data_IF_769932210675
#
_entry.id   IF_769932210675
#
_cell.length_a   1.000
_cell.length_b   1.000
_cell.length_c   1.000
_cell.angle_alpha   90.00
_cell.angle_beta   90.00
_cell.angle_gamma   90.00
#
_symmetry.space_group_name_H-M   'P 1'
#
loop_
_entity.id
_entity.type
_entity.pdbx_description
1 polymer ?
#
# COMPACT_ATOMS: atom_id res chain seq x y z
N UNK A 1 8.31 -6.89 32.04
CA UNK A 1 8.65 -5.85 32.41
C UNK A 1 7.86 -5.25 31.46
N UNK A 2 6.70 -4.33 32.05
CA UNK A 2 5.91 -3.16 31.13
C UNK A 2 6.55 -2.24 31.13
N UNK A 3 7.08 -2.38 29.45
CA UNK A 3 7.16 -1.23 28.54
C UNK A 3 6.01 -0.25 28.91
N UNK A 4 6.64 0.63 29.27
CA UNK A 4 5.58 1.83 29.27
C UNK A 4 5.21 2.15 27.96
N UNK A 5 4.25 2.26 27.27
CA UNK A 5 3.96 2.93 25.92
C UNK A 5 3.95 4.54 26.02
N UNK A 6 4.59 4.68 25.63
CA UNK A 6 4.52 6.62 25.56
C UNK A 6 3.82 6.89 24.71
N UNK A 7 2.36 8.14 25.06
CA UNK A 7 2.37 8.16 23.99
C UNK A 7 2.62 9.54 23.28
N UNK A 8 2.36 9.94 22.22
CA UNK A 8 3.31 10.80 20.94
C UNK A 8 3.38 11.98 21.58
N UNK A 9 4.36 13.00 21.83
CA UNK A 9 4.61 13.73 22.33
C UNK A 9 3.65 14.81 21.28
N UNK A 10 2.52 15.55 21.69
CA UNK A 10 1.96 16.41 20.74
C UNK A 10 2.45 17.66 20.17
N UNK A 11 4.13 18.54 20.59
CA UNK A 11 4.92 19.02 20.26
C UNK A 11 5.78 18.96 18.80
N UNK A 12 5.70 17.04 18.86
CA UNK A 12 6.71 16.62 17.67
C UNK A 12 5.46 16.22 16.27
N UNK A 13 6.17 16.54 15.23
CA UNK A 13 5.52 16.61 14.04
C UNK A 13 5.04 17.66 13.67
N UNK A 14 4.96 18.55 14.05
CA UNK A 14 4.26 19.94 13.78
C UNK A 14 4.66 20.68 12.57
N UNK A 15 5.99 21.00 12.70
CA UNK A 15 6.94 21.95 11.82
C UNK A 15 7.65 20.81 10.90
N UNK A 16 7.35 21.38 9.42
CA UNK A 16 7.74 20.68 8.20
C UNK A 16 9.16 20.95 7.84
N UNK A 17 9.78 21.79 8.91
CA UNK A 17 11.53 22.05 8.64
C UNK A 17 12.38 21.68 9.96
N UNK A 18 11.28 22.22 11.35
CA UNK A 18 11.98 22.02 12.42
C UNK A 18 11.69 20.59 13.29
N UNK A 19 12.45 20.14 13.99
CA UNK A 19 11.74 19.21 14.80
C UNK A 19 11.16 19.76 16.38
N UNK A 20 10.36 19.14 17.19
CA UNK A 20 10.00 19.66 18.08
C UNK A 20 11.59 20.11 19.05
N UNK A 21 12.84 20.00 18.89
CA UNK A 21 14.18 20.04 20.08
C UNK A 21 14.27 21.06 18.98
N UNK A 22 13.90 21.93 17.84
CA UNK A 22 14.82 22.97 16.88
C UNK A 22 15.61 22.60 15.94
N UNK A 23 16.17 21.49 15.95
CA UNK A 23 16.50 20.49 14.91
C UNK A 23 16.20 20.39 13.56
N UNK A 24 16.99 20.55 12.73
CA UNK A 24 15.94 20.54 11.11
C UNK A 24 16.14 18.91 10.82
N UNK A 25 15.06 19.36 10.29
CA UNK A 25 13.96 17.99 9.85
C UNK A 25 14.58 17.40 8.35
N UNK A 26 14.89 16.38 8.11
CA UNK A 26 14.70 14.88 7.55
C UNK A 26 14.01 15.77 5.94
N UNK A 27 14.22 16.13 5.21
CA UNK A 27 13.83 15.64 3.92
C UNK A 27 14.38 15.03 2.51
N UNK A 28 13.43 14.65 2.04
CA UNK A 28 13.62 13.25 1.00
C UNK A 28 13.13 14.02 -0.42
N UNK A 29 14.06 13.69 -1.49
CA UNK A 29 13.99 14.33 -2.27
C UNK A 29 13.17 12.58 -3.53
N UNK A 30 12.41 13.19 -4.30
CA UNK A 30 12.13 12.30 -5.41
C UNK A 30 13.45 11.54 -6.32
N UNK A 31 13.66 10.57 -6.32
CA UNK A 31 15.21 10.30 -7.36
C UNK A 31 14.39 9.84 -8.57
N UNK A 32 13.84 9.16 -8.52
CA UNK A 32 12.87 8.65 -9.75
C UNK A 32 12.01 8.25 -8.83
N UNK A 33 10.68 8.19 -9.94
CA UNK A 33 9.39 7.95 -10.18
C UNK A 33 9.40 6.55 -10.58
N UNK A 34 9.54 5.11 -9.36
CA UNK A 34 9.57 3.85 -10.21
C UNK A 34 8.16 3.12 -9.86
N UNK A 35 7.28 3.83 -8.71
CA UNK A 35 6.01 3.24 -8.66
C UNK A 35 5.09 4.32 -8.39
N UNK A 36 4.08 3.84 -8.96
CA UNK A 36 2.50 5.16 -8.97
C UNK A 36 1.89 4.34 -8.61
N UNK A 37 1.31 5.00 -7.09
CA UNK A 37 0.11 4.35 -6.83
C UNK A 37 -1.03 5.19 -7.17
N UNK A 38 -2.23 4.25 -7.40
CA UNK A 38 -3.75 4.94 -7.45
C UNK A 38 -4.79 4.12 -6.32
N UNK A 39 -5.24 5.06 -5.28
CA UNK A 39 -6.05 4.60 -4.49
C UNK A 39 -7.42 4.57 -4.97
N UNK A 40 -8.07 3.62 -5.63
CA UNK A 40 -9.29 3.76 -6.16
C UNK A 40 -10.10 3.79 -5.74
N UNK A 41 -10.42 4.48 -4.23
CA UNK A 41 -11.63 5.31 -3.12
C UNK A 41 -11.24 4.69 -2.10
N UNK A 42 -12.36 5.17 -1.29
CA UNK A 42 -12.19 4.43 0.64
C UNK A 42 -13.18 3.43 0.71
N UNK A 43 -14.04 3.31 -0.39
CA UNK A 43 -15.51 2.15 -0.31
C UNK A 43 -14.73 0.73 -0.19
N UNK A 44 -14.69 -0.04 0.41
CA UNK A 44 -14.51 -1.62 0.84
C UNK A 44 -15.76 -2.05 1.62
N UNK A 45 -15.62 -3.53 0.70
CA UNK A 45 -17.18 -4.30 1.90
C UNK A 45 -16.46 -5.14 2.61
N UNK A 46 -15.72 -4.79 3.43
CA UNK A 46 -15.26 -4.88 4.72
C UNK A 46 -14.89 -3.72 5.52
N UNK A 47 -15.47 -3.37 7.27
CA UNK A 47 -14.59 -2.33 7.99
C UNK A 47 -13.53 -3.24 9.11
N UNK A 48 -12.24 -3.60 8.55
CA UNK A 48 -11.39 -4.13 9.06
C UNK A 48 -10.80 -3.18 9.84
N UNK A 49 -10.36 -4.23 11.39
CA UNK A 49 -10.07 -3.40 12.39
C UNK A 49 -9.02 -2.33 12.63
N UNK A 50 -7.82 -2.48 11.89
CA UNK A 50 -6.85 -1.19 11.43
C UNK A 50 -6.66 -1.20 10.82
N UNK A 51 -7.84 -0.60 9.65
CA UNK A 51 -7.27 -0.15 8.37
C UNK A 51 -7.00 1.09 8.31
N UNK A 52 -5.83 1.44 7.65
CA UNK A 52 -4.86 2.57 7.67
C UNK A 52 -5.64 3.50 6.56
N UNK A 53 -6.28 3.30 6.06
CA UNK A 53 -7.29 3.90 5.24
C UNK A 53 -8.52 4.42 5.96
N UNK A 54 -9.01 3.36 7.09
CA UNK A 54 -10.51 3.53 7.21
C UNK A 54 -11.09 3.45 6.59
N UNK A 55 -11.22 2.38 5.29
CA UNK A 55 -11.69 2.22 4.26
C UNK A 55 -12.97 1.27 5.19
N UNK A 56 -14.13 1.68 4.72
CA UNK A 56 -15.19 0.51 5.30
C UNK A 56 -16.79 1.11 4.19
N UNK A 57 -17.84 0.61 3.90
CA UNK A 57 -18.84 0.39 2.90
C UNK A 57 -19.55 1.57 3.33
N UNK A 58 -18.95 2.50 4.03
CA UNK A 58 -19.52 4.09 4.34
C UNK A 58 -18.82 5.17 4.11
N UNK A 59 -17.04 4.59 4.60
CA UNK A 59 -16.39 5.79 3.95
C UNK A 59 -15.56 6.07 2.57
N UNK A 60 -16.21 6.89 1.96
CA UNK A 60 -16.50 7.61 0.57
C UNK A 60 -15.56 8.93 0.96
N UNK A 61 -14.87 9.36 1.83
CA UNK A 61 -13.95 10.42 1.69
C UNK A 61 -12.75 10.64 0.55
N UNK A 62 -12.44 9.54 0.15
CA UNK A 62 -12.12 9.23 -1.54
C UNK A 62 -12.80 8.66 -2.17
N UNK A 63 -13.28 9.21 -3.62
CA UNK A 63 -14.17 8.91 -4.42
C UNK A 63 -12.99 7.77 -5.38
N UNK A 64 -14.23 7.33 -6.31
CA UNK A 64 -13.29 6.69 -7.27
C UNK A 64 -13.11 7.15 -8.44
N UNK A 65 -11.48 7.47 -8.71
CA UNK A 65 -10.56 7.51 -9.73
C UNK A 65 -11.87 6.65 -10.79
N UNK A 66 -11.63 7.25 -12.33
CA UNK A 66 -11.83 7.22 -13.65
C UNK A 66 -11.04 6.62 -14.71
N UNK A 67 -10.93 5.85 -15.20
CA UNK A 67 -10.08 4.86 -15.94
C UNK A 67 -9.47 6.50 -17.01
N UNK A 68 -10.47 7.42 -17.24
CA UNK A 68 -9.66 8.48 -17.86
C UNK A 68 -8.66 9.11 -17.11
N UNK A 69 -9.01 9.56 -15.92
CA UNK A 69 -7.89 10.18 -14.71
C UNK A 69 -7.18 9.22 -14.86
N UNK A 70 -7.22 8.27 -14.78
CA UNK A 70 -5.46 7.07 -14.77
C UNK A 70 -4.40 7.32 -15.88
N UNK A 71 -5.36 7.33 -17.39
CA UNK A 71 -5.10 7.43 -18.27
C UNK A 71 -4.47 9.14 -18.11
N UNK A 72 -4.82 10.20 -17.78
CA UNK A 72 -3.86 11.29 -17.94
C UNK A 72 -2.46 10.91 -17.47
N UNK A 73 -2.56 10.52 -15.75
CA UNK A 73 -1.59 10.03 -15.20
C UNK A 73 -0.42 9.58 -16.02
N UNK A 74 -0.66 8.33 -16.81
CA UNK A 74 -0.21 7.34 -17.88
C UNK A 74 0.45 8.39 -18.38
N UNK A 75 0.08 9.09 -19.19
CA UNK A 75 0.11 10.11 -20.18
C UNK A 75 1.14 10.87 -20.10
N UNK A 76 1.25 11.40 -18.76
CA UNK A 76 2.29 12.37 -17.82
C UNK A 76 3.90 11.34 -17.89
N UNK A 77 3.53 10.41 -17.54
CA UNK A 77 4.48 9.04 -17.41
C UNK A 77 5.59 9.51 -18.75
N UNK A 78 4.84 8.74 -19.98
CA UNK A 78 4.97 8.48 -21.23
C UNK A 78 5.58 10.01 -21.97
N UNK A 79 4.97 11.08 -22.00
CA UNK A 79 5.83 12.35 -21.89
C UNK A 79 6.99 12.63 -21.42
N UNK A 80 7.07 12.91 -20.15
CA UNK A 80 7.77 13.07 -19.43
C UNK A 80 8.86 12.00 -19.41
N UNK A 81 9.16 10.75 -19.80
CA UNK A 81 9.81 9.92 -20.02
C UNK A 81 10.35 9.21 -18.29
N UNK A 82 9.68 9.52 -17.60
CA UNK A 82 9.39 9.02 -16.03
C UNK A 82 10.35 7.47 -16.28
N UNK A 83 10.90 7.12 -15.49
CA UNK A 83 11.53 5.08 -15.15
C UNK A 83 10.07 4.38 -14.47
N UNK A 84 9.16 4.68 -14.35
CA UNK A 84 8.07 4.17 -13.73
C UNK A 84 8.02 2.92 -14.13
N UNK A 85 8.11 1.77 -13.45
CA UNK A 85 7.82 0.21 -13.87
C UNK A 85 6.99 -0.34 -13.43
N UNK A 86 6.11 0.13 -12.10
CA UNK A 86 4.68 -0.38 -11.42
C UNK A 86 4.22 0.60 -11.57
N UNK A 87 2.51 -0.01 -11.84
CA UNK A 87 1.50 0.39 -11.06
C UNK A 87 0.87 0.34 -9.99
N UNK A 88 0.24 0.49 -8.72
CA UNK A 88 -0.41 -0.28 -7.81
C UNK A 88 -1.54 0.43 -7.44
N UNK A 89 -2.48 -0.75 -7.68
CA UNK A 89 -3.58 -0.48 -7.42
C UNK A 89 -4.19 -0.72 -5.84
N UNK A 90 -4.56 0.45 -4.92
CA UNK A 90 -5.08 0.01 -3.05
C UNK A 90 -6.35 1.03 -3.57
N UNK A 91 -6.54 1.18 -2.04
CA UNK A 91 -7.48 2.10 -1.74
C UNK A 91 -9.50 1.31 -1.61
N UNK A 92 -9.77 1.32 -0.40
CA UNK A 92 -11.14 0.33 -0.54
C UNK A 92 -10.64 -0.98 -0.73
N UNK A 93 -12.09 -1.54 -1.07
CA UNK A 93 -11.45 -3.04 -2.53
C UNK A 93 -11.71 -1.97 -3.76
N UNK A 94 -10.10 -2.36 -4.50
CA UNK A 94 -10.52 -2.10 -5.95
C UNK A 94 -11.19 -2.05 -6.55
N UNK A 95 -11.70 -3.65 -6.52
CA UNK A 95 -12.13 -3.95 -7.64
C UNK A 95 -14.20 -3.69 -7.04
N UNK A 96 -14.17 -2.86 -5.90
CA UNK A 96 -15.33 -2.48 -6.01
C UNK A 96 -15.42 -0.74 -6.85
N UNK A 97 -14.42 -0.19 -7.48
CA UNK A 97 -14.39 0.63 -8.63
C UNK A 97 -14.70 0.10 -9.96
N UNK A 98 -15.70 0.90 -10.63
CA UNK A 98 -16.68 0.01 -11.63
C UNK A 98 -15.32 0.17 -13.18
N UNK A 99 -14.42 1.04 -12.71
CA UNK A 99 -13.16 1.19 -14.08
C UNK A 99 -12.18 0.31 -13.85
N UNK A 100 -11.77 0.12 -12.54
CA UNK A 100 -10.77 -1.21 -12.25
C UNK A 100 -10.09 -2.30 -13.32
N UNK A 101 -10.99 -2.71 -14.24
CA UNK A 101 -10.78 -3.28 -15.48
C UNK A 101 -9.93 -2.79 -16.69
N UNK A 102 -10.71 -1.33 -16.71
CA UNK A 102 -10.35 -0.55 -17.52
C UNK A 102 -8.88 0.41 -17.23
N UNK A 103 -8.35 0.60 -16.27
CA UNK A 103 -7.39 1.15 -15.58
C UNK A 103 -6.39 0.26 -15.82
N UNK A 104 -6.41 -1.08 -15.78
CA UNK A 104 -5.56 -2.43 -15.54
C UNK A 104 -5.29 -2.74 -16.82
N UNK A 105 -5.73 -2.60 -18.32
CA UNK A 105 -5.53 -2.89 -19.30
C UNK A 105 -5.04 -1.72 -20.52
N UNK A 106 -5.21 -0.33 -19.57
CA UNK A 106 -4.72 0.82 -19.63
C UNK A 106 -3.06 0.98 -19.91
N UNK A 107 -2.60 0.35 -18.43
CA UNK A 107 -1.29 0.07 -17.54
C UNK A 107 -0.77 -0.87 -18.55
N UNK A 108 -1.40 -2.53 -18.61
CA UNK A 108 -0.77 -3.39 -19.02
C UNK A 108 -0.07 -3.03 -20.75
N UNK A 109 -1.31 -2.25 -21.53
CA UNK A 109 -1.14 -2.42 -22.84
C UNK A 109 -0.03 -0.89 -22.95
N UNK A 110 0.49 -0.29 -22.02
CA UNK A 110 1.29 0.18 -21.73
C UNK A 110 2.57 0.10 -22.04
N UNK A 111 2.89 -1.63 -21.40
CA UNK A 111 4.24 -2.10 -21.28
C UNK A 111 4.49 -1.83 -19.68
N UNK A 112 3.82 -1.13 -18.96
CA UNK A 112 3.99 -1.15 -17.34
C UNK A 112 3.48 -2.19 -16.58
N UNK A 113 4.14 -3.22 -15.56
CA UNK A 113 3.33 -4.04 -14.74
C UNK A 113 2.69 -3.39 -13.45
N UNK A 114 1.36 -4.14 -13.23
CA UNK A 114 0.47 -3.80 -12.25
C UNK A 114 0.49 -5.19 -10.84
N UNK A 115 0.21 -3.80 -9.86
CA UNK A 115 0.28 -4.77 -8.59
C UNK A 115 -1.15 -4.22 -8.19
N UNK A 116 -2.48 -5.00 -7.83
CA UNK A 116 -3.54 -4.58 -7.15
C UNK A 116 -3.66 -5.71 -6.09
N UNK A 117 -4.05 -4.39 -5.20
CA UNK A 117 -4.17 -4.93 -3.55
C UNK A 117 -5.55 -5.48 -3.07
N UNK A 118 -5.52 -6.80 -3.16
CA UNK A 118 -7.50 -7.16 -2.82
C UNK A 118 -7.81 -7.89 -1.74
N UNK A 119 -8.77 -8.06 -1.01
CA UNK A 119 -9.01 -9.12 -0.38
C UNK A 119 -9.49 -10.41 -0.86
N UNK A 120 -9.75 -10.04 -2.07
CA UNK A 120 -10.27 -11.19 -2.89
C UNK A 120 -11.42 -11.92 -2.77
N UNK A 121 -12.66 -10.80 -2.34
CA UNK A 121 -14.22 -11.73 -2.07
C UNK A 121 -14.62 -11.29 -3.05
N UNK A 122 -15.93 -11.05 -2.76
CA UNK A 122 -16.84 -10.77 -3.74
C UNK A 122 -17.12 -9.66 -4.72
N UNK A 123 -16.32 -8.61 -4.51
CA UNK A 123 -16.18 -7.55 -5.63
C UNK A 123 -15.29 -8.25 -6.74
N UNK A 124 -13.77 -8.82 -6.23
CA UNK A 124 -12.65 -9.29 -7.26
C UNK A 124 -13.43 -10.81 -7.97
N UNK A 125 -14.95 -11.35 -6.74
CA UNK A 125 -15.06 -12.49 -7.81
C UNK A 125 -16.43 -12.16 -8.91
N UNK A 126 -16.86 -10.77 -8.99
CA UNK A 126 -17.84 -10.25 -10.10
C UNK A 126 -16.97 -10.20 -11.56
N UNK A 127 -15.57 -9.84 -11.19
CA UNK A 127 -14.94 -9.32 -12.41
C UNK A 127 -13.92 -10.49 -13.32
N UNK A 128 -14.46 -11.56 -12.40
CA UNK A 128 -13.26 -13.14 -12.80
C UNK A 128 -13.39 -13.03 -14.20
N UNK A 129 -14.10 -12.89 -15.31
CA UNK A 129 -14.27 -13.09 -16.35
C UNK A 129 -13.52 -12.06 -17.48
N UNK A 130 -13.34 -10.73 -16.80
CA UNK A 130 -12.78 -9.91 -17.51
C UNK A 130 -11.15 -9.75 -17.00
N UNK A 131 -11.12 -10.14 -15.31
CA UNK A 131 -9.44 -10.55 -14.44
C UNK A 131 -8.55 -12.03 -15.51
N UNK A 132 -9.35 -12.64 -15.76
CA UNK A 132 -8.97 -13.87 -16.73
C UNK A 132 -8.70 -13.23 -18.04
N UNK A 133 -9.27 -12.36 -18.57
CA UNK A 133 -8.95 -12.34 -20.27
C UNK A 133 -7.65 -11.06 -19.98
N UNK A 134 -7.53 -10.34 -19.03
CA UNK A 134 -6.37 -9.32 -18.60
C UNK A 134 -4.98 -10.30 -18.44
N UNK A 135 -5.15 -11.06 -17.89
CA UNK A 135 -4.01 -12.55 -17.55
C UNK A 135 -3.90 -13.04 -19.05
N UNK A 136 -4.42 -13.50 -19.50
CA UNK A 136 -4.27 -14.42 -20.34
C UNK A 136 -4.01 -13.04 -21.88
N UNK A 137 -3.85 -12.12 -21.78
CA UNK A 137 -3.72 -10.83 -23.06
C UNK A 137 -1.86 -11.08 -22.33
N UNK A 138 -1.72 -10.52 -21.23
CA UNK A 138 -0.66 -10.13 -20.47
C UNK A 138 0.32 -10.73 -19.29
N UNK A 139 -0.35 -11.82 -18.90
CA UNK A 139 0.49 -12.85 -18.09
C UNK A 139 0.84 -12.17 -16.54
N UNK A 140 2.19 -12.43 -16.45
CA UNK A 140 2.99 -11.96 -15.38
C UNK A 140 3.15 -10.35 -15.09
N UNK A 141 2.56 -9.91 -16.00
CA UNK A 141 2.80 -8.24 -15.29
C UNK A 141 1.69 -7.69 -14.85
N UNK A 142 0.90 -8.55 -14.46
CA UNK A 142 -0.67 -8.58 -13.37
C UNK A 142 -0.02 -9.13 -12.54
N UNK A 143 0.24 -8.65 -11.24
CA UNK A 143 0.38 -9.45 -9.81
C UNK A 143 -0.85 -8.76 -8.97
N UNK A 144 -1.66 -9.99 -8.46
CA UNK A 144 -2.59 -9.56 -7.62
C UNK A 144 -1.91 -10.48 -6.27
N UNK A 145 -2.13 -9.54 -5.10
CA UNK A 145 -1.38 -9.49 -3.69
C UNK A 145 -3.31 -9.41 -2.83
N UNK A 146 -3.30 -10.41 -2.25
CA UNK A 146 -3.94 -10.86 -2.26
C UNK A 146 -3.90 -10.57 -0.36
N UNK A 147 -4.70 -9.61 0.58
CA UNK A 147 -4.65 -9.74 1.92
C UNK A 147 -4.97 -10.85 2.70
N UNK A 148 -4.43 -11.67 3.00
CA UNK A 148 -4.79 -12.63 4.13
C UNK A 148 -3.94 -12.92 5.52
N UNK A 149 -4.54 -11.74 6.35
CA UNK A 149 -3.55 -11.11 7.90
C UNK A 149 -2.85 -12.11 8.32
N UNK A 150 -3.54 -13.45 8.63
CA UNK A 150 -2.95 -14.55 9.10
C UNK A 150 -3.40 -16.07 8.81
N UNK A 151 -2.78 -16.80 8.96
CA UNK A 151 -2.88 -18.16 8.78
C UNK A 151 -4.08 -19.02 9.07
N UNK A 152 -4.36 -18.90 10.83
CA UNK A 152 -5.31 -19.01 11.01
C UNK A 152 -6.79 -18.43 10.90
N UNK A 153 -8.33 -18.79 10.92
CA UNK A 153 -9.31 -18.18 10.40
C UNK A 153 -9.14 -17.42 11.60
N UNK A 154 -9.59 -18.04 12.85
CA UNK A 154 -9.92 -17.23 13.88
C UNK A 154 -9.25 -15.76 13.97
N UNK A 155 -8.10 -15.81 13.65
CA UNK A 155 -7.38 -14.74 14.00
C UNK A 155 -7.16 -13.67 12.84
N UNK A 156 -7.39 -13.90 11.39
CA UNK A 156 -7.93 -13.32 10.27
C UNK A 156 -8.60 -12.75 10.58
N UNK A 157 -10.18 -13.53 11.29
CA UNK A 157 -11.19 -13.35 11.16
C UNK A 157 -11.43 -11.79 12.33
N UNK A 158 -10.51 -11.87 13.43
CA UNK A 158 -10.69 -10.62 14.54
C UNK A 158 -9.92 -9.28 13.91
N UNK A 159 -9.39 -9.32 12.65
CA UNK A 159 -8.85 -7.95 11.91
C UNK A 159 -10.13 -8.11 11.31
N UNK A 160 -10.48 -8.61 9.95
CA UNK A 160 -10.91 -8.33 8.85
C UNK A 160 -12.69 -8.69 9.21
N UNK A 161 -13.42 -8.80 10.26
CA UNK A 161 -14.64 -9.32 10.27
C UNK A 161 -15.27 -10.63 10.44
N UNK A 162 -15.71 -11.18 11.15
CA UNK A 162 -16.29 -12.01 11.11
C UNK A 162 -17.07 -12.71 9.65
N UNK A 163 -16.96 -14.62 8.94
CA UNK A 163 -17.31 -14.58 7.63
C UNK A 163 -15.89 -14.28 6.59
N UNK A 164 -15.08 -13.56 6.64
CA UNK A 164 -14.15 -12.98 6.28
C UNK A 164 -13.00 -13.86 5.40
N UNK A 165 -12.57 -15.16 6.40
CA UNK A 165 -11.81 -16.38 6.05
C UNK A 165 -12.02 -17.01 4.96
N UNK A 166 -13.35 -17.74 4.68
CA UNK A 166 -13.64 -18.43 3.84
C UNK A 166 -13.61 -17.79 2.48
N UNK A 167 -14.62 -16.76 2.17
CA UNK A 167 -14.62 -15.85 0.83
C UNK A 167 -13.25 -15.60 0.40
N UNK A 168 -12.31 -15.09 1.08
CA UNK A 168 -10.95 -14.64 0.94
C UNK A 168 -10.10 -15.50 0.13
N UNK A 169 -10.09 -16.54 1.23
CA UNK A 169 -9.20 -18.35 0.37
C UNK A 169 -9.84 -18.86 -0.68
N UNK A 170 -11.47 -18.48 -0.49
CA UNK A 170 -11.69 -19.13 -2.07
C UNK A 170 -11.23 -18.38 -3.16
N UNK A 171 -11.12 -16.83 -2.78
CA UNK A 171 -10.50 -15.99 -3.76
C UNK A 171 -9.12 -16.12 -4.28
N UNK A 172 -8.20 -16.15 -3.02
CA UNK A 172 -6.78 -17.10 -3.36
C UNK A 172 -6.96 -18.17 -4.23
N UNK A 173 -7.37 -19.12 -3.72
CA UNK A 173 -7.52 -20.42 -4.26
C UNK A 173 -7.51 -20.42 -5.41
N UNK A 174 -8.56 -19.50 -6.20
CA UNK A 174 -9.32 -19.13 -7.62
C UNK A 174 -7.89 -18.74 -8.42
N UNK A 175 -7.62 -17.73 -7.59
CA UNK A 175 -6.66 -17.16 -8.56
C UNK A 175 -5.31 -17.89 -8.56
N UNK A 176 -4.55 -18.93 -7.50
CA UNK A 176 -3.73 -19.56 -8.14
C UNK A 176 -3.93 -20.88 -8.90
N UNK A 177 -5.45 -21.26 -9.07
CA UNK A 177 -5.52 -22.06 -9.76
C UNK A 177 -5.97 -21.66 -11.32
N UNK A 178 -6.34 -20.25 -11.47
CA UNK A 178 -6.43 -19.64 -12.93
C UNK A 178 -4.40 -19.07 -13.34
N UNK A 179 -3.44 -19.04 -12.75
CA UNK A 179 -2.63 -19.14 -12.81
C UNK A 179 -1.66 -17.55 -12.68
N UNK A 180 -2.11 -16.95 -12.07
CA UNK A 180 -2.34 -15.77 -11.90
C UNK A 180 -0.48 -15.36 -10.85
N UNK A 181 0.09 -14.63 -11.13
CA UNK A 181 1.40 -14.17 -10.81
C UNK A 181 0.81 -13.86 -9.27
N UNK A 182 1.13 -14.32 -8.16
CA UNK A 182 0.19 -14.04 -6.93
C UNK A 182 0.98 -13.47 -5.38
N UNK A 183 0.89 -12.72 -4.64
CA UNK A 183 1.70 -12.40 -3.78
C UNK A 183 0.52 -12.33 -1.98
N UNK A 184 1.11 -12.84 -1.23
CA UNK A 184 0.48 -12.53 0.09
C UNK A 184 0.75 -11.63 0.86
N UNK A 185 -0.03 -10.58 1.68
CA UNK A 185 -0.16 -9.71 2.63
C UNK A 185 -0.44 -9.73 3.42
N UNK A 186 0.70 -10.76 4.59
CA UNK A 186 -0.27 -11.13 6.08
C UNK A 186 0.05 -9.66 7.52
N UNK A 187 -0.22 -9.79 8.31
CA UNK A 187 -0.01 -8.96 9.71
C UNK A 187 0.48 -9.72 10.63
N UNK A 188 1.70 -9.25 11.37
CA UNK A 188 2.13 -10.05 12.22
C UNK A 188 1.67 -8.95 14.00
N UNK A 189 1.48 -10.08 14.82
CA UNK A 189 0.69 -9.82 16.01
C UNK A 189 1.64 -9.49 16.88
N UNK A 190 1.36 -8.55 17.77
CA UNK A 190 2.81 -8.19 19.43
C UNK A 190 2.59 -9.70 19.60
N UNK A 191 4.22 -10.50 20.00
CA UNK A 191 4.35 -11.32 20.41
C UNK A 191 4.96 -12.48 19.31
N UNK A 192 4.46 -12.64 17.92
CA UNK A 192 4.52 -13.65 17.14
C UNK A 192 6.32 -13.27 16.62
N UNK A 193 6.26 -14.89 16.72
CA UNK A 193 7.90 -15.26 15.89
C UNK A 193 7.75 -15.15 14.32
N UNK A 194 8.30 -14.43 13.74
CA UNK A 194 8.33 -14.60 12.15
C UNK A 194 8.68 -15.80 11.51
N UNK A 195 9.50 -16.67 11.90
CA UNK A 195 9.76 -17.94 11.55
C UNK A 195 8.72 -18.59 11.59
N UNK A 196 7.88 -18.37 12.76
CA UNK A 196 6.74 -19.31 13.14
C UNK A 196 5.43 -18.98 12.06
N UNK A 197 4.89 -17.46 11.94
CA UNK A 197 4.38 -17.35 11.04
C UNK A 197 4.65 -18.00 9.45
N UNK A 198 5.77 -17.53 9.28
CA UNK A 198 6.16 -18.02 7.62
C UNK A 198 6.17 -19.66 7.65
N UNK A 199 5.82 -20.15 8.47
CA UNK A 199 6.16 -21.52 8.56
C UNK A 199 4.31 -21.87 8.83
N UNK A 200 3.58 -21.25 9.34
CA UNK A 200 2.30 -21.38 9.87
C UNK A 200 1.70 -21.44 7.75
N UNK A 201 1.78 -20.08 7.84
CA UNK A 201 1.44 -20.24 5.97
C UNK A 201 2.27 -20.84 5.11
N UNK A 202 3.70 -21.21 4.95
CA UNK A 202 3.69 -22.42 3.82
C UNK A 202 2.71 -23.36 4.25
N UNK A 203 2.11 -23.84 5.42
CA UNK A 203 1.70 -25.09 5.63
C UNK A 203 -0.10 -24.52 4.66
N UNK A 204 -0.61 -23.60 5.03
CA UNK A 204 -1.46 -23.21 4.36
C UNK A 204 -1.08 -23.28 2.73
N UNK A 205 -0.57 -22.63 2.43
CA UNK A 205 -0.12 -22.60 1.10
C UNK A 205 0.16 -23.88 -0.08
N UNK A 206 0.70 -24.96 1.15
CA UNK A 206 1.16 -26.05 0.36
C UNK A 206 0.03 -26.87 0.51
N UNK A 207 -1.25 -26.80 1.86
CA UNK A 207 -2.60 -27.48 1.76
C UNK A 207 -3.26 -27.17 0.49
N UNK A 208 -3.28 -26.02 0.23
CA UNK A 208 -4.38 -25.26 -1.17
C UNK A 208 -3.15 -25.07 -2.45
N UNK A 209 -2.16 -25.19 -2.54
CA UNK A 209 -1.95 -25.52 -3.93
C UNK A 209 -1.88 -24.09 -4.41
N UNK A 210 -1.41 -23.17 -2.78
CA UNK A 210 -0.87 -21.97 -3.59
C UNK A 210 0.34 -21.44 -3.59
N UNK A 211 0.50 -20.70 -4.87
CA UNK A 211 2.25 -20.62 -5.64
C UNK A 211 3.29 -19.78 -4.76
N UNK A 212 3.34 -19.43 -3.57
CA UNK A 212 3.80 -18.41 -3.10
C UNK A 212 4.65 -18.87 -2.06
N UNK A 213 5.90 -18.61 -2.18
CA UNK A 213 7.04 -18.98 -1.09
C UNK A 213 6.60 -17.64 0.05
N UNK A 214 6.53 -18.61 0.74
CA UNK A 214 6.19 -18.01 2.46
C UNK A 214 7.67 -17.44 3.09
N UNK A 215 8.61 -18.02 2.57
CA UNK A 215 10.10 -17.62 3.15
C UNK A 215 10.41 -16.22 1.82
N UNK A 216 10.33 -16.22 0.77
CA UNK A 216 10.56 -14.97 0.14
C UNK A 216 9.53 -13.70 0.75
N UNK A 217 10.18 -12.41 1.31
CA UNK A 217 9.50 -11.38 1.92
C UNK A 217 9.16 -10.06 1.17
N UNK A 218 9.01 -10.84 -0.04
CA UNK A 218 8.61 -9.50 -1.58
C UNK A 218 7.19 -10.92 -1.33
N UNK A 219 7.15 -12.15 -1.91
CA UNK A 219 5.64 -12.82 -2.03
C UNK A 219 4.87 -12.70 -0.66
N UNK A 220 5.36 -13.65 0.48
CA UNK A 220 4.93 -13.12 1.86
C UNK A 220 5.20 -11.87 2.41
N UNK A 221 4.55 -10.53 2.25
CA UNK A 221 5.06 -9.58 3.25
C UNK A 221 4.11 -9.61 4.46
N UNK A 222 4.83 -9.52 5.23
CA UNK A 222 4.73 -9.06 6.83
C UNK A 222 4.55 -8.16 7.66
N UNK A 223 3.13 -7.25 7.68
CA UNK A 223 3.18 -6.33 7.72
C UNK A 223 3.72 -6.35 9.46
N UNK A 224 4.41 -5.09 9.87
CA UNK A 224 4.39 -5.00 11.23
C UNK A 224 3.16 -4.58 12.25
N UNK A 225 3.07 -4.11 13.11
CA UNK A 225 2.04 -3.63 13.29
C UNK A 225 1.78 -1.90 13.75
N UNK A 226 1.03 -1.63 13.02
CA UNK A 226 1.26 0.08 12.96
C UNK A 226 0.34 0.66 14.28
N UNK A 227 1.27 1.63 15.00
CA UNK A 227 0.80 1.99 16.27
C UNK A 227 1.19 3.64 16.55
N UNK A 228 -0.06 4.76 15.53
CA UNK A 228 0.23 5.73 15.54
C UNK A 228 -0.12 6.65 16.57
N UNK A 229 -0.40 5.90 17.82
CA UNK A 229 -0.51 7.25 19.10
C UNK A 229 1.49 6.78 20.06
N UNK A 230 2.07 5.83 19.60
CA UNK A 230 3.21 5.73 20.27
C UNK A 230 4.26 6.63 19.51
N UNK A 231 4.71 6.84 20.97
CA UNK A 231 6.22 8.25 20.49
C UNK A 231 7.22 7.59 19.75
N UNK A 232 7.42 8.47 18.93
CA UNK A 232 8.63 8.13 17.99
C UNK A 232 9.42 9.41 18.20
N UNK A 233 11.21 8.47 17.78
CA UNK A 233 12.11 10.09 17.82
C UNK A 233 11.51 10.68 15.93
N UNK A 234 11.51 12.02 16.03
CA UNK A 234 11.56 13.13 15.08
C UNK A 234 13.13 12.49 14.35
N UNK A 235 13.02 12.07 12.52
CA UNK A 235 14.13 12.33 11.82
C UNK A 235 14.76 13.57 11.13
N UNK A 236 15.81 14.23 12.22
CA UNK A 236 16.64 15.20 11.54
C UNK A 236 17.73 14.81 10.26
N UNK A 237 18.46 15.75 10.03
CA UNK A 237 19.26 15.30 8.64
C UNK A 237 20.40 14.59 9.31
N UNK A 238 20.87 14.89 10.40
CA UNK A 238 21.96 14.04 10.71
C UNK A 238 21.76 12.43 11.50
N UNK A 239 20.29 11.66 11.29
CA UNK A 239 19.95 10.71 11.29
C UNK A 239 20.48 9.94 10.25
N UNK A 240 20.60 10.20 9.58
CA UNK A 240 20.96 9.48 7.80
C UNK A 240 22.25 8.79 8.44
N UNK A 241 23.22 10.15 8.72
CA UNK A 241 24.42 9.41 9.07
C UNK A 241 24.72 8.47 10.65
N UNK A 242 23.52 8.94 11.34
CA UNK A 242 24.22 7.88 13.28
C UNK A 242 23.12 6.60 12.89
N UNK A 243 22.24 6.58 12.13
CA UNK A 243 21.83 5.18 11.37
C UNK A 243 21.92 4.27 10.60
N UNK A 244 23.23 5.32 9.59
CA UNK A 244 24.27 4.32 8.31
C UNK A 244 23.04 3.99 7.69
N UNK A 245 22.21 5.06 7.21
CA UNK A 245 20.60 4.96 5.96
C UNK A 245 20.71 5.89 5.15
N UNK A 246 20.46 5.61 3.90
CA UNK A 246 20.66 7.25 2.63
C UNK A 246 18.78 7.60 2.75
N UNK A 247 18.64 8.48 2.50
CA UNK A 247 17.29 9.50 2.34
C UNK A 247 17.05 8.29 0.93
N UNK A 248 17.81 7.96 0.00
CA UNK A 248 17.09 6.97 -1.30
C UNK A 248 16.18 5.66 -0.97
N UNK A 249 16.80 5.31 0.32
CA UNK A 249 15.85 4.05 1.00
C UNK A 249 14.46 4.36 1.36
N UNK A 250 13.90 5.54 1.47
CA UNK A 250 12.52 5.42 2.11
C UNK A 250 11.65 5.49 0.81
N UNK A 251 10.67 4.92 1.17
CA UNK A 251 9.18 5.01 0.15
C UNK A 251 9.22 6.34 -0.50
N UNK A 252 9.23 7.54 0.03
CA UNK A 252 8.80 8.80 -0.94
C UNK A 252 9.97 9.20 -1.69
N UNK A 253 11.14 8.06 -1.47
CA UNK A 253 12.31 8.46 -2.46
C UNK A 253 11.43 8.11 -3.90
N UNK A 254 11.37 7.50 -3.94
CA UNK A 254 10.82 6.11 -5.45
C UNK A 254 9.40 5.90 -6.15
N UNK A 255 8.30 6.67 -5.03
CA UNK A 255 7.19 6.08 -5.22
C UNK A 255 5.81 7.27 -4.69
N UNK A 256 5.00 7.60 -5.49
CA UNK A 256 4.03 8.36 -5.04
C UNK A 256 2.26 7.47 -5.15
N UNK A 257 1.43 8.54 -4.48
CA UNK A 257 0.16 8.37 -4.73
C UNK A 257 -0.91 9.12 -5.15
N UNK A 258 -1.78 8.33 -6.24
CA UNK A 258 -2.70 9.34 -6.83
C UNK A 258 -3.99 9.02 -5.76
N UNK A 259 -4.53 10.16 -5.13
CA UNK A 259 -6.09 10.45 -4.92
C UNK A 259 -7.06 11.10 -5.37
N UNK A 260 -8.41 10.62 -4.89
CA UNK A 260 -9.49 11.88 -5.49
C UNK A 260 -10.58 12.28 -4.51
N UNK A 261 -10.15 13.24 -3.91
CA UNK A 261 -11.00 13.93 -2.71
C UNK A 261 -12.58 13.48 -3.22
N UNK A 262 -13.85 13.22 -2.23
CA UNK A 262 -14.92 13.12 -2.90
C UNK A 262 -15.32 14.22 -3.53
N UNK A 263 -15.41 15.40 -3.27
CA UNK A 263 -15.58 16.88 -3.92
C UNK A 263 -14.74 17.23 -4.67
N UNK A 264 -13.72 16.92 -5.05
CA UNK A 264 -12.43 17.29 -5.94
C UNK A 264 -12.81 17.06 -7.74
N UNK A 265 -13.12 18.60 -8.39
CA UNK A 265 -12.87 17.89 -9.57
C UNK A 265 -11.55 16.74 -10.77
N UNK A 266 -10.60 16.74 -9.52
CA UNK A 266 -9.39 16.21 -9.89
C UNK A 266 -8.76 15.79 -8.97
N UNK A 267 -7.92 14.64 -9.25
CA UNK A 267 -7.14 13.88 -8.25
C UNK A 267 -6.20 14.69 -8.28
N UNK A 268 -4.94 14.49 -6.56
CA UNK A 268 -4.24 15.24 -5.98
C UNK A 268 -3.28 14.02 -6.21
N UNK A 269 -2.06 14.24 -5.84
CA UNK A 269 -0.58 13.64 -6.07
C UNK A 269 -0.33 13.72 -4.23
N UNK A 270 -0.18 12.19 -3.66
CA UNK A 270 0.39 12.58 -2.24
C UNK A 270 1.75 11.88 -2.32
N UNK A 271 2.50 11.96 -1.12
CA UNK A 271 3.98 11.91 -0.81
C UNK A 271 3.98 10.32 -0.60
N UNK A 272 2.74 10.13 -0.09
CA UNK A 272 2.64 8.44 0.65
C UNK A 272 1.37 7.97 0.39
N UNK A 273 1.42 6.14 0.76
CA UNK A 273 0.42 5.77 0.64
C UNK A 273 -0.42 5.59 1.88
N UNK A 274 0.33 5.81 2.99
CA UNK A 274 -0.40 5.78 4.09
C UNK A 274 -0.87 6.90 4.97
N UNK A 275 -1.00 8.03 4.16
CA UNK A 275 -1.09 9.04 4.67
C UNK A 275 -2.23 9.97 3.72
N UNK A 276 -3.19 9.16 3.66
CA UNK A 276 -3.99 9.31 2.22
C UNK A 276 -5.01 10.76 3.15
N UNK A 277 -5.15 10.82 4.21
CA UNK A 277 -6.03 12.25 5.15
C UNK A 277 -4.97 13.27 5.26
N UNK A 278 -3.41 13.59 5.28
CA UNK A 278 -3.06 14.44 5.70
C UNK A 278 -2.86 15.22 4.57
N UNK A 279 -3.00 16.46 4.70
CA UNK A 279 -3.17 17.66 3.80
C UNK A 279 -1.55 18.31 3.78
N UNK A 280 -0.64 17.67 4.63
CA UNK A 280 0.80 18.10 4.46
C UNK A 280 1.34 17.61 3.40
N UNK A 281 0.93 16.64 3.09
CA UNK A 281 1.88 15.14 2.51
C UNK A 281 1.23 15.86 0.79
N UNK A 282 0.19 16.15 0.30
CA UNK A 282 -0.32 16.90 -1.03
C UNK A 282 0.32 17.71 -1.85
N UNK A 283 1.16 17.12 -2.86
CA UNK A 283 2.21 17.57 -3.50
C UNK A 283 1.54 18.49 -5.04
N UNK A 284 0.58 18.18 -5.40
CA UNK A 284 -0.10 19.20 -6.24
C UNK A 284 -1.00 18.08 -6.73
N UNK A 285 -1.45 18.35 -8.32
CA UNK A 285 -1.99 17.81 -9.16
C UNK A 285 -1.63 17.04 -10.64
N UNK A 286 -0.37 16.95 -10.89
CA UNK A 286 0.61 16.19 -11.59
C UNK A 286 1.58 15.85 -11.16
N UNK A 287 2.68 14.96 -11.57
CA UNK A 287 3.67 14.18 -11.54
C UNK A 287 5.13 15.60 -11.22
N UNK A 288 5.08 16.11 -12.10
CA UNK A 288 5.59 17.30 -12.33
C UNK A 288 5.91 18.13 -10.77
N UNK A 289 4.76 18.39 -10.50
CA UNK A 289 4.24 19.31 -8.87
C UNK A 289 4.09 17.99 -8.01
N UNK A 290 4.85 16.54 -8.10
CA UNK A 290 4.91 15.92 -7.01
C UNK A 290 6.26 15.51 -6.90
N UNK A 291 7.43 15.95 -7.97
CA UNK A 291 8.16 15.86 -7.78
C UNK A 291 9.32 16.52 -6.56
N UNK A 292 8.54 17.26 -5.74
CA UNK A 292 8.98 18.22 -4.87
C UNK A 292 9.45 17.26 -3.29
N UNK A 293 10.42 17.38 -2.99
CA UNK A 293 10.63 16.83 -1.63
C UNK A 293 9.93 17.07 0.05
N UNK A 294 9.91 15.60 -0.20
CA UNK A 294 8.93 15.79 0.97
C UNK A 294 9.35 15.61 2.83
N UNK A 295 9.21 16.40 3.27
CA UNK A 295 9.67 16.69 4.75
C UNK A 295 9.02 15.27 6.06
N UNK A 296 9.98 14.58 6.34
CA UNK A 296 9.69 13.87 7.22
C UNK A 296 9.10 13.78 8.64
N UNK A 297 7.55 14.30 8.43
CA UNK A 297 6.86 14.90 9.21
C UNK A 297 5.68 14.32 9.53
N UNK A 298 5.70 13.27 9.68
CA UNK A 298 4.84 12.40 10.57
C UNK A 298 5.32 11.06 10.97
N UNK A 299 5.05 10.42 12.58
CA UNK A 299 5.35 9.61 12.82
C UNK A 299 5.28 8.13 12.17
N UNK A 300 5.10 7.96 11.09
CA UNK A 300 5.05 6.72 10.52
C UNK A 300 6.55 6.80 9.38
N UNK A 301 6.77 8.24 9.40
CA UNK A 301 7.92 8.47 8.41
C UNK A 301 9.04 7.87 8.83
N UNK A 302 9.16 8.43 11.07
CA UNK A 302 10.16 7.51 11.27
C UNK A 302 9.86 6.06 11.45
N UNK A 303 8.54 5.55 12.15
CA UNK A 303 8.72 4.44 12.50
C UNK A 303 8.58 3.71 11.47
N UNK A 304 7.61 3.52 10.58
CA UNK A 304 7.84 2.87 9.24
C UNK A 304 8.84 2.62 8.36
N UNK A 305 9.17 3.64 7.86
CA UNK A 305 10.14 4.29 6.79
C UNK A 305 11.40 4.05 7.55
N UNK A 306 11.85 5.28 8.02
CA UNK A 306 13.62 4.63 9.03
C UNK A 306 13.99 4.10 9.30
N UNK A 307 13.31 3.45 10.65
CA UNK A 307 13.13 3.06 11.75
C UNK A 307 12.82 1.12 11.63
N UNK A 308 11.65 1.05 10.96
CA UNK A 308 11.04 -0.04 10.71
C UNK A 308 11.55 -0.68 9.27
N UNK A 309 12.29 -0.03 8.27
CA UNK A 309 12.53 -0.48 7.02
C UNK A 309 11.69 -0.90 6.11
N UNK A 310 10.53 -0.84 6.45
CA UNK A 310 9.29 -1.56 5.78
C UNK A 310 9.33 -0.62 4.15
N UNK A 311 8.83 -1.47 2.84
CA UNK A 311 9.03 -1.18 1.90
C UNK A 311 7.78 -1.31 1.30
N UNK A 312 6.39 -0.51 0.43
CA UNK A 312 5.42 -0.85 -0.39
C UNK A 312 5.36 -1.36 -1.51
N UNK A 313 6.52 -1.32 -2.22
CA UNK A 313 7.00 -1.32 -3.78
C UNK A 313 7.91 -2.16 -3.91
N UNK A 314 8.39 -3.68 -3.04
CA UNK A 314 9.53 -4.74 -3.24
C UNK A 314 8.44 -5.34 -3.83
#
# INVERSE_FOLDING_TARGET
>A
MDQIIRVLDPAKFRDPVLTARGETRARVALRALETLWFNTGTLCNLTCRNCYIESSPRNDRLAYLTGAEVVAYLDEIARDRLPTKLIGFTGGEPFMNPDIIAMLDAVLSRGLNALVLTNAMKPMRKCRPELLALRQRYGDRLTIRVSLDHFDPVIHEQERGRRSWAPTLDGLIWLARQGFRLDVAGRRIAGDDEAGLRAGFARLFAEHDIPVDAHDPVRLMLFPEMEPERDVPEITTACWGILHKSPDDVMCAGARMVVKRREAATPTVLACTLLAYDPRFELGTTLKEASAPVSLNHPFCASFCVLGGASCSR
#
